data_IF_102967004829
#
_entry.id   IF_102967004829
#
_cell.length_a   1.000
_cell.length_b   1.000
_cell.length_c   1.000
_cell.angle_alpha   90.00
_cell.angle_beta   90.00
_cell.angle_gamma   90.00
#
_symmetry.space_group_name_H-M   'P 1'
#
loop_
_entity.id
_entity.type
_entity.pdbx_description
1 polymer ?
#
# COMPACT_ATOMS: atom_id res chain seq x y z
N UNK A 1 50.04 42.04 -56.05
CA UNK A 1 49.34 41.71 -57.62
C UNK A 1 48.10 42.61 -57.12
N UNK A 2 47.05 42.97 -58.00
CA UNK A 2 46.30 44.31 -58.02
C UNK A 2 45.22 42.96 -56.71
N UNK A 3 44.69 44.29 -56.21
CA UNK A 3 43.54 43.33 -55.23
C UNK A 3 43.71 42.69 -54.33
N UNK A 4 45.34 42.26 -54.27
CA UNK A 4 45.47 41.65 -53.35
C UNK A 4 45.26 41.74 -51.88
N UNK A 5 45.50 42.68 -51.41
CA UNK A 5 45.50 43.41 -49.47
C UNK A 5 43.67 43.09 -49.53
N UNK A 6 42.83 43.65 -50.18
CA UNK A 6 41.66 43.28 -50.62
C UNK A 6 40.89 41.32 -50.59
N UNK A 7 41.80 40.60 -51.25
CA UNK A 7 41.51 39.21 -51.26
C UNK A 7 42.17 39.04 -49.82
N UNK A 8 43.19 39.15 -49.21
CA UNK A 8 43.77 38.56 -48.04
C UNK A 8 42.80 39.16 -46.78
N UNK A 9 42.81 40.47 -46.69
CA UNK A 9 41.48 40.97 -45.61
C UNK A 9 40.19 40.38 -45.73
N UNK A 10 39.67 39.80 -46.67
CA UNK A 10 38.02 39.01 -47.02
C UNK A 10 38.76 37.59 -46.25
N UNK A 11 39.65 37.16 -46.79
CA UNK A 11 40.27 35.88 -45.70
C UNK A 11 40.49 35.64 -44.29
N UNK A 12 41.02 36.71 -44.15
CA UNK A 12 40.88 37.22 -42.52
C UNK A 12 39.90 37.00 -41.98
N UNK A 13 38.68 37.82 -42.31
CA UNK A 13 37.50 38.06 -42.43
C UNK A 13 36.58 37.01 -42.25
N UNK A 14 36.78 36.01 -42.81
CA UNK A 14 36.57 34.26 -43.26
C UNK A 14 36.81 33.86 -42.00
N UNK A 15 37.70 34.07 -41.32
CA UNK A 15 38.55 32.85 -40.34
C UNK A 15 37.72 33.48 -38.93
N UNK A 16 37.88 34.15 -38.83
CA UNK A 16 37.34 35.36 -38.03
C UNK A 16 35.65 34.87 -37.23
N UNK A 17 34.47 34.75 -39.13
CA UNK A 17 33.38 34.05 -38.42
C UNK A 17 33.60 33.09 -38.33
N UNK A 18 34.05 32.03 -39.14
CA UNK A 18 34.44 31.05 -39.15
C UNK A 18 34.58 30.01 -37.24
N UNK A 19 35.74 31.01 -36.44
CA UNK A 19 36.00 31.01 -35.06
C UNK A 19 35.00 31.28 -34.48
N UNK A 20 33.91 32.35 -34.99
CA UNK A 20 33.25 33.09 -33.82
C UNK A 20 32.28 31.56 -33.84
N UNK A 21 31.48 31.82 -35.31
CA UNK A 21 30.56 30.52 -35.00
C UNK A 21 30.58 29.33 -34.47
N UNK A 22 32.05 28.74 -34.54
CA UNK A 22 32.22 27.83 -33.84
C UNK A 22 32.03 28.17 -31.89
N UNK A 23 32.57 28.96 -31.43
CA UNK A 23 32.35 29.42 -30.10
C UNK A 23 31.07 29.30 -30.33
N UNK A 24 30.12 30.19 -30.63
CA UNK A 24 29.06 30.40 -30.35
C UNK A 24 28.17 28.89 -30.85
N UNK A 25 28.43 27.84 -30.93
CA UNK A 25 28.26 26.49 -31.31
C UNK A 25 28.32 26.11 -29.93
N UNK A 26 29.76 26.20 -29.84
CA UNK A 26 30.06 25.13 -28.41
C UNK A 26 29.37 26.01 -27.32
N UNK A 27 29.27 27.36 -27.33
CA UNK A 27 28.65 27.55 -25.83
C UNK A 27 26.97 27.03 -26.01
N UNK A 28 26.10 27.45 -27.18
CA UNK A 28 24.98 26.75 -27.44
C UNK A 28 24.72 25.70 -26.92
N UNK A 29 26.07 24.55 -27.50
CA UNK A 29 25.80 23.29 -27.48
C UNK A 29 26.05 23.28 -25.55
N UNK A 30 26.84 23.58 -24.96
CA UNK A 30 27.12 23.36 -23.48
C UNK A 30 25.79 24.06 -22.56
N UNK A 31 25.47 25.23 -22.68
CA UNK A 31 24.39 25.83 -22.22
C UNK A 31 22.98 25.73 -22.34
N UNK A 32 22.30 25.15 -23.54
CA UNK A 32 21.36 24.91 -24.07
C UNK A 32 21.42 22.96 -24.17
N UNK A 33 21.81 22.70 -25.34
CA UNK A 33 21.83 21.66 -25.45
C UNK A 33 21.77 19.94 -24.13
N UNK A 34 23.18 20.20 -23.02
CA UNK A 34 23.48 19.13 -22.58
C UNK A 34 22.57 20.04 -21.46
N UNK A 35 22.56 21.27 -20.65
CA UNK A 35 21.78 21.52 -19.69
C UNK A 35 20.40 20.69 -19.48
N UNK A 36 19.50 21.17 -20.81
CA UNK A 36 18.29 20.35 -20.97
C UNK A 36 18.58 19.19 -20.70
N UNK A 37 19.09 18.35 -21.66
CA UNK A 37 19.08 17.09 -21.66
C UNK A 37 19.74 16.18 -20.29
N UNK A 38 20.63 17.13 -19.63
CA UNK A 38 20.91 16.85 -18.09
C UNK A 38 19.15 16.77 -17.28
N UNK A 39 18.54 17.90 -17.23
CA UNK A 39 17.42 18.45 -16.86
C UNK A 39 16.39 17.22 -16.66
N UNK A 40 16.20 17.12 -18.28
CA UNK A 40 15.36 16.25 -18.68
C UNK A 40 15.83 14.63 -18.01
N UNK A 41 16.57 14.50 -18.07
CA UNK A 41 16.95 12.96 -17.48
C UNK A 41 16.91 12.75 -15.58
N UNK A 42 17.26 14.24 -15.30
CA UNK A 42 16.50 14.19 -13.76
C UNK A 42 15.36 13.97 -13.43
N UNK A 43 14.65 14.86 -14.51
CA UNK A 43 12.87 14.91 -14.38
C UNK A 43 12.43 13.27 -14.97
N UNK A 44 13.02 12.41 -15.71
CA UNK A 44 12.85 11.16 -15.74
C UNK A 44 12.85 10.24 -14.65
N UNK A 45 14.28 10.50 -13.70
CA UNK A 45 14.33 9.51 -12.77
C UNK A 45 13.52 9.78 -11.45
N UNK A 46 13.10 11.01 -11.18
CA UNK A 46 11.81 11.63 -10.39
C UNK A 46 11.01 11.04 -10.75
N UNK A 47 10.43 11.01 -12.17
CA UNK A 47 8.92 10.49 -12.75
C UNK A 47 9.09 8.54 -12.71
N UNK A 48 10.03 8.25 -12.26
CA UNK A 48 10.89 6.57 -11.95
C UNK A 48 10.40 6.46 -10.66
N UNK A 49 10.86 7.37 -9.80
CA UNK A 49 11.00 6.96 -8.07
C UNK A 49 9.03 7.31 -7.71
N UNK A 50 8.86 8.40 -8.18
CA UNK A 50 7.37 8.42 -8.21
C UNK A 50 6.72 7.65 -8.61
N UNK A 51 6.62 6.73 -9.75
CA UNK A 51 5.84 5.80 -10.30
C UNK A 51 5.95 4.46 -9.42
N UNK A 52 7.15 4.13 -8.91
CA UNK A 52 7.33 3.17 -8.46
C UNK A 52 6.56 3.67 -6.55
N UNK A 53 6.77 4.29 -6.16
CA UNK A 53 6.78 5.02 -4.49
C UNK A 53 4.99 4.56 -4.94
N UNK A 54 4.18 5.50 -5.65
CA UNK A 54 2.70 5.53 -6.28
C UNK A 54 2.19 4.35 -6.45
N UNK A 55 2.92 2.58 -7.07
CA UNK A 55 3.18 1.47 -7.06
C UNK A 55 2.63 0.46 -6.01
N UNK A 56 4.00 1.08 -4.72
CA UNK A 56 3.95 0.49 -3.64
C UNK A 56 2.90 0.83 -3.01
N UNK A 57 2.45 2.17 -2.72
CA UNK A 57 1.56 2.48 -1.87
C UNK A 57 -0.06 2.16 -2.38
N UNK A 58 -0.14 2.24 -3.40
CA UNK A 58 -1.44 1.33 -4.13
C UNK A 58 -1.39 -0.08 -4.11
N UNK A 59 -0.64 -0.59 -4.09
CA UNK A 59 -0.47 -2.20 -3.81
C UNK A 59 -0.33 -2.58 -1.82
N UNK A 60 0.32 -1.66 -1.34
CA UNK A 60 -0.06 -1.91 -0.14
C UNK A 60 -1.44 -1.14 1.17
N UNK A 61 -1.95 -0.49 -0.01
CA UNK A 61 -3.80 -0.31 0.26
C UNK A 61 -4.63 -1.64 -0.57
N UNK A 62 -4.35 -1.78 -1.25
CA UNK A 62 -5.16 -3.09 -1.95
C UNK A 62 -4.99 -4.17 -0.61
N UNK A 63 -3.29 -4.94 -0.55
CA UNK A 63 -3.06 -5.87 0.62
C UNK A 63 -3.76 -5.35 1.98
N UNK A 64 -4.47 -4.28 2.40
CA UNK A 64 -4.91 -4.09 3.37
C UNK A 64 -6.39 -4.46 3.46
N UNK A 65 -6.98 -3.90 2.44
CA UNK A 65 -8.63 -3.69 1.77
C UNK A 65 -8.78 -5.77 1.79
N UNK A 66 -8.21 -6.15 1.10
CA UNK A 66 -7.95 -7.52 1.25
C UNK A 66 -7.69 -8.40 2.63
N UNK A 67 -7.27 -7.80 3.61
CA UNK A 67 -7.21 -8.47 4.94
C UNK A 67 -8.01 -8.10 5.80
N UNK A 68 -8.67 -6.77 5.47
CA UNK A 68 -9.73 -6.07 6.27
C UNK A 68 -11.12 -7.28 5.57
N UNK A 69 -11.38 -8.01 4.68
CA UNK A 69 -12.07 -8.30 4.00
C UNK A 69 -12.64 -10.29 4.52
N UNK A 70 -11.07 -10.62 4.82
CA UNK A 70 -10.14 -11.79 5.38
C UNK A 70 -10.82 -11.74 6.76
N UNK A 71 -10.83 -10.58 7.20
CA UNK A 71 -10.90 -10.22 8.58
C UNK A 71 -12.42 -10.28 9.35
N UNK A 72 -13.10 -9.96 8.25
CA UNK A 72 -14.59 -9.85 8.20
C UNK A 72 -15.17 -10.94 8.15
N UNK A 73 -14.45 -11.85 7.10
CA UNK A 73 -15.24 -13.40 7.03
C UNK A 73 -15.16 -14.12 7.91
N UNK A 74 -14.00 -14.01 8.68
CA UNK A 74 -13.10 -14.66 9.90
C UNK A 74 -14.20 -14.28 10.93
N UNK A 75 -14.76 -13.18 11.18
CA UNK A 75 -15.53 -12.76 12.50
C UNK A 75 -16.67 -13.39 12.21
N UNK A 76 -17.69 -13.39 11.17
CA UNK A 76 -18.54 -14.17 11.02
C UNK A 76 -18.50 -15.46 11.09
N UNK A 77 -17.26 -16.14 10.81
CA UNK A 77 -17.31 -17.99 11.29
C UNK A 77 -17.31 -18.15 12.69
N UNK A 78 -16.67 -17.23 13.74
CA UNK A 78 -16.22 -16.74 14.94
C UNK A 78 -17.97 -16.78 15.38
N UNK A 79 -18.50 -15.54 14.76
CA UNK A 79 -19.93 -15.64 15.21
C UNK A 79 -20.84 -17.11 15.06
N UNK A 80 -20.57 -17.31 13.76
CA UNK A 80 -21.38 -18.61 13.63
C UNK A 80 -21.13 -20.02 14.44
N UNK A 81 -20.31 -19.89 14.77
CA UNK A 81 -19.30 -20.85 15.71
C UNK A 81 -19.86 -20.76 17.19
N UNK A 82 -19.79 -19.30 17.48
CA UNK A 82 -20.70 -19.22 18.92
C UNK A 82 -22.07 -19.59 18.81
N UNK A 83 -23.06 -18.99 17.79
CA UNK A 83 -24.34 -19.29 17.97
C UNK A 83 -24.36 -20.77 18.02
N UNK A 84 -23.40 -21.65 17.14
CA UNK A 84 -24.02 -23.06 17.16
C UNK A 84 -23.59 -23.21 18.97
N UNK A 85 -22.55 -22.81 19.55
CA UNK A 85 -21.96 -23.40 20.93
C UNK A 85 -23.34 -23.29 21.71
N UNK A 86 -24.01 -22.24 22.18
CA UNK A 86 -24.99 -21.46 22.00
C UNK A 86 -26.31 -22.60 22.13
N UNK A 87 -26.35 -22.71 20.61
CA UNK A 87 -27.45 -23.33 20.38
C UNK A 87 -27.19 -25.07 21.32
N UNK A 88 -25.91 -25.59 21.33
CA UNK A 88 -25.78 -27.07 22.05
C UNK A 88 -25.99 -27.12 23.18
N UNK A 89 -25.29 -26.11 23.87
CA UNK A 89 -25.70 -25.69 25.03
C UNK A 89 -27.36 -25.80 25.86
N UNK A 90 -27.83 -24.86 24.99
CA UNK A 90 -29.38 -24.86 25.20
C UNK A 90 -30.09 -26.08 24.91
N UNK A 91 -29.74 -26.70 23.88
CA UNK A 91 -30.44 -28.43 23.39
C UNK A 91 -30.48 -29.30 24.16
N UNK A 92 -28.79 -29.40 25.54
CA UNK A 92 -28.56 -29.85 26.14
C UNK A 92 -29.21 -30.08 27.45
N UNK A 93 -29.66 -28.52 27.80
CA UNK A 93 -30.83 -28.43 29.41
C UNK A 93 -31.97 -28.69 29.10
N UNK A 94 -32.39 -28.67 27.50
CA UNK A 94 -33.92 -29.04 27.41
C UNK A 94 -33.84 -30.35 27.44
N UNK A 95 -32.86 -31.54 26.54
CA UNK A 95 -33.26 -32.83 26.77
C UNK A 95 -32.96 -33.79 27.93
N UNK A 96 -32.47 -32.79 28.94
CA UNK A 96 -32.40 -33.00 30.53
C UNK A 96 -33.34 -33.28 31.19
N UNK A 97 -34.75 -32.68 30.66
CA UNK A 97 -35.87 -32.26 31.58
C UNK A 97 -36.74 -33.91 31.30
N UNK A 98 -36.40 -34.52 30.58
CA UNK A 98 -37.04 -36.06 30.22
C UNK A 98 -37.16 -37.18 31.29
N UNK A 99 -37.52 -37.37 32.22
CA UNK A 99 -37.65 -38.19 33.53
C UNK A 99 -36.96 -39.50 33.63
N UNK A 100 -36.68 -39.57 31.81
CA UNK A 100 -36.67 -41.35 31.98
C UNK A 100 -35.06 -42.34 31.66
N UNK A 101 -34.06 -41.18 31.44
CA UNK A 101 -32.76 -41.63 31.29
C UNK A 101 -31.76 -41.53 32.57
N UNK A 102 -31.66 -42.96 33.06
CA UNK A 102 -30.95 -42.96 34.23
C UNK A 102 -29.64 -42.25 33.79
N UNK A 103 -28.87 -41.39 34.23
CA UNK A 103 -27.39 -41.05 33.93
C UNK A 103 -26.90 -40.23 35.11
N UNK A 104 -25.73 -40.80 34.99
CA UNK A 104 -24.96 -40.78 36.79
C UNK A 104 -24.77 -39.38 36.59
N UNK A 105 -25.59 -38.40 37.48
CA UNK A 105 -25.37 -37.10 37.97
C UNK A 105 -23.82 -36.58 37.88
N UNK A 106 -22.67 -36.83 38.10
CA UNK A 106 -21.57 -36.74 37.90
C UNK A 106 -20.93 -36.60 36.57
N UNK A 107 -21.32 -37.26 35.42
CA UNK A 107 -21.61 -37.48 34.07
C UNK A 107 -21.96 -36.38 33.75
N UNK A 108 -23.15 -35.83 33.59
CA UNK A 108 -23.90 -34.92 33.40
C UNK A 108 -23.31 -33.55 33.92
N UNK A 109 -23.29 -33.06 34.91
CA UNK A 109 -22.59 -31.92 35.73
C UNK A 109 -20.80 -32.10 34.41
N UNK A 110 -19.86 -32.87 34.67
CA UNK A 110 -19.06 -32.95 33.54
C UNK A 110 -19.03 -32.01 32.51
N UNK A 111 -20.40 -33.18 31.58
CA UNK A 111 -20.62 -32.77 30.09
C UNK A 111 -21.33 -31.18 30.00
N UNK A 112 -21.86 -30.70 31.08
CA UNK A 112 -22.65 -29.60 31.10
C UNK A 112 -21.49 -28.14 31.13
N UNK A 113 -20.03 -29.29 32.25
CA UNK A 113 -18.84 -27.30 32.47
C UNK A 113 -18.14 -27.81 30.88
N UNK A 114 -18.35 -28.58 30.47
CA UNK A 114 -17.40 -28.90 29.06
C UNK A 114 -18.19 -28.22 28.03
N UNK A 115 -18.91 -28.16 27.71
CA UNK A 115 -20.36 -26.96 27.11
C UNK A 115 -19.58 -25.89 27.26
N UNK A 116 -19.87 -25.36 29.18
CA UNK A 116 -19.76 -23.85 29.04
C UNK A 116 -18.60 -23.62 28.33
N UNK A 117 -16.98 -24.65 28.89
CA UNK A 117 -15.75 -24.00 28.33
C UNK A 117 -15.69 -23.81 27.24
N UNK A 118 -16.59 -24.86 26.48
CA UNK A 118 -17.10 -24.63 24.78
C UNK A 118 -17.63 -23.40 24.23
N UNK A 119 -18.42 -22.58 25.22
CA UNK A 119 -19.16 -21.40 24.82
C UNK A 119 -18.15 -20.29 25.10
N UNK A 120 -17.66 -20.49 26.39
CA UNK A 120 -16.07 -19.22 26.74
C UNK A 120 -15.41 -19.49 25.88
N UNK A 121 -14.74 -20.45 25.23
CA UNK A 121 -13.82 -20.50 24.39
C UNK A 121 -14.04 -19.62 22.85
N UNK A 122 -15.47 -19.63 22.57
CA UNK A 122 -16.09 -19.34 21.13
C UNK A 122 -16.15 -17.70 21.46
N UNK A 123 -16.51 -17.56 22.58
CA UNK A 123 -16.71 -16.23 22.89
C UNK A 123 -15.53 -15.44 22.88
N UNK A 124 -14.20 -15.48 23.71
CA UNK A 124 -12.67 -15.09 23.04
C UNK A 124 -12.59 -14.91 21.91
N UNK A 125 -12.43 -16.07 21.27
CA UNK A 125 -11.75 -16.22 19.67
C UNK A 125 -13.00 -15.32 18.54
N UNK A 126 -14.40 -14.86 19.03
CA UNK A 126 -14.80 -13.95 18.40
C UNK A 126 -14.41 -12.61 19.13
N UNK A 127 -14.54 -12.17 20.03
CA UNK A 127 -13.44 -10.86 20.59
C UNK A 127 -12.53 -10.74 20.02
N UNK A 128 -11.50 -11.51 20.05
CA UNK A 128 -9.73 -12.06 19.02
C UNK A 128 -10.18 -11.56 17.60
N UNK A 129 -11.07 -11.96 16.98
CA UNK A 129 -11.25 -11.94 15.66
C UNK A 129 -12.18 -10.07 15.79
N UNK A 130 -12.74 -9.37 16.33
CA UNK A 130 -13.32 -8.19 16.28
C UNK A 130 -12.12 -6.89 16.22
N UNK A 131 -11.29 -7.57 17.51
CA UNK A 131 -9.76 -6.98 17.91
C UNK A 131 -9.09 -6.61 16.36
N UNK A 132 -8.56 -7.94 15.81
CA UNK A 132 -7.81 -8.36 14.69
C UNK A 132 -8.79 -7.84 13.43
N UNK A 133 -10.04 -7.72 13.69
CA UNK A 133 -10.37 -6.85 12.42
C UNK A 133 -10.37 -4.81 13.02
N UNK A 134 -10.34 -4.54 13.98
CA UNK A 134 -10.29 -3.25 14.63
C UNK A 134 -9.05 -2.51 14.01
N UNK A 135 -7.98 -3.56 14.38
CA UNK A 135 -6.72 -3.15 14.14
C UNK A 135 -6.04 -3.37 12.83
N UNK A 136 -6.78 -4.13 11.85
CA UNK A 136 -6.97 -3.82 10.20
C UNK A 136 -7.65 -3.04 9.70
N UNK A 137 -8.67 -2.49 10.54
CA UNK A 137 -9.77 -1.29 9.60
C UNK A 137 -9.04 0.25 10.20
N UNK A 138 -8.10 0.19 11.36
CA UNK A 138 -7.35 1.37 11.53
C UNK A 138 -6.53 1.60 10.09
N UNK A 139 -5.51 0.46 10.33
CA UNK A 139 -4.10 0.44 9.32
C UNK A 139 -4.94 0.92 8.06
N UNK A 140 -6.01 0.31 7.84
CA UNK A 140 -6.37 0.65 6.29
C UNK A 140 -6.99 1.95 5.88
N UNK A 141 -7.36 2.52 7.18
CA UNK A 141 -7.77 4.05 7.42
C UNK A 141 -6.13 5.12 7.26
N UNK A 142 -5.36 4.39 7.82
CA UNK A 142 -4.25 5.05 8.15
C UNK A 142 -3.60 5.25 6.20
N UNK A 143 -3.52 4.01 5.90
CA UNK A 143 -2.94 3.84 4.57
C UNK A 143 -3.81 4.89 3.20
N UNK A 144 -5.05 4.99 3.48
CA UNK A 144 -6.28 5.52 2.75
C UNK A 144 -5.51 7.20 2.91
N UNK A 145 -5.14 7.46 4.32
CA UNK A 145 -4.96 8.48 4.30
C UNK A 145 -3.32 9.47 4.04
N UNK A 146 -2.56 8.66 4.18
CA UNK A 146 -1.38 8.38 3.64
C UNK A 146 -1.47 8.49 2.13
N UNK A 147 -2.13 7.71 1.37
CA UNK A 147 -2.20 8.10 -0.24
C UNK A 147 -2.80 9.49 -0.94
N UNK A 148 -3.56 9.92 0.43
CA UNK A 148 -4.24 10.77 0.07
C UNK A 148 -3.27 11.93 -0.05
N UNK A 149 -2.94 12.29 1.01
CA UNK A 149 -1.49 12.79 1.31
C UNK A 149 -0.81 13.01 -0.09
N UNK A 150 -0.25 11.42 -0.75
CA UNK A 150 0.70 11.59 -1.54
C UNK A 150 0.16 12.19 -2.78
N UNK A 151 -1.19 11.95 -3.07
CA UNK A 151 -1.86 12.75 -3.92
C UNK A 151 -1.75 14.16 -4.32
N UNK A 152 -1.62 14.90 -3.19
CA UNK A 152 -1.51 16.22 -3.03
C UNK A 152 -0.41 16.97 -2.56
N UNK A 153 0.96 15.97 -1.97
CA UNK A 153 1.93 16.58 -2.81
C UNK A 153 2.93 15.62 -3.15
N UNK A 154 2.52 15.65 -4.08
CA UNK A 154 4.01 14.60 -5.15
C UNK A 154 5.25 14.77 -4.76
N UNK A 155 5.44 15.90 -4.67
CA UNK A 155 7.00 16.71 -4.16
C UNK A 155 7.58 16.34 -2.80
N UNK A 156 7.04 15.94 -1.72
CA UNK A 156 7.23 15.95 -0.62
C UNK A 156 8.08 14.78 -0.60
N UNK A 157 8.45 13.85 -1.63
CA UNK A 157 9.43 12.62 -1.83
C UNK A 157 10.68 12.91 -2.02
N UNK A 158 10.53 14.30 -2.86
CA UNK A 158 12.01 14.62 -3.71
C UNK A 158 12.96 15.60 -2.58
N UNK A 159 13.01 16.18 -1.70
CA UNK A 159 13.80 16.44 -0.45
C UNK A 159 13.54 15.72 1.02
#
# INVERSE_FOLDING_TARGET
MPLRDVFESSFDSDIDLVGRTKETTDHLKARVVEALDARRKEHDIQRGALKLEWTKMTKSLHDCEDMVEKCRVTLKLREESLRKARENALRSESINISPSMSTDPMKRRREMEKKKRIEEEAVIKKVEAEKQLAVCSAELRRKRKELECAKVNPVAFTY
#
